data_IF_124551572700
#
_entry.id   IF_124551572700
#
_cell.length_a   1.000
_cell.length_b   1.000
_cell.length_c   1.000
_cell.angle_alpha   90.00
_cell.angle_beta   90.00
_cell.angle_gamma   90.00
#
_symmetry.space_group_name_H-M   'P 1'
#
loop_
_entity.id
_entity.type
_entity.pdbx_description
1 polymer ?
#
# COMPACT_ATOMS: atom_id res chain seq x y z
N UNK A 1 7.13 -27.82 19.74
CA UNK A 1 5.90 -27.71 19.56
C UNK A 1 5.14 -27.15 21.19
N UNK A 2 4.82 -25.79 21.44
CA UNK A 2 4.16 -25.58 22.66
C UNK A 2 2.83 -26.12 22.57
N UNK A 3 2.78 -27.03 23.95
CA UNK A 3 2.26 -27.73 24.44
C UNK A 3 0.16 -27.30 24.91
N UNK A 4 0.25 -25.97 24.58
CA UNK A 4 -2.00 -26.04 24.46
C UNK A 4 -1.77 -25.70 23.07
N UNK A 5 -3.16 -27.00 22.28
CA UNK A 5 -3.46 -26.42 21.42
C UNK A 5 -4.69 -24.92 20.62
N UNK A 6 -3.83 -23.67 21.41
CA UNK A 6 -3.95 -22.36 21.05
C UNK A 6 -3.08 -22.27 19.05
N UNK A 7 -3.81 -21.70 18.22
CA UNK A 7 -3.11 -21.73 17.12
C UNK A 7 -3.02 -19.86 17.24
N UNK A 8 -2.16 -19.88 17.82
CA UNK A 8 -1.64 -18.27 18.10
C UNK A 8 -1.04 -17.43 16.81
N UNK A 9 -2.10 -17.25 15.86
CA UNK A 9 -1.73 -15.93 15.38
C UNK A 9 -1.77 -14.80 16.17
N UNK A 10 -0.67 -14.18 15.71
CA UNK A 10 -0.70 -12.56 16.62
C UNK A 10 -1.99 -11.81 15.68
N UNK A 11 -3.02 -12.17 15.92
CA UNK A 11 -4.18 -11.44 15.28
C UNK A 11 -4.52 -9.91 15.65
N UNK A 12 -4.38 -9.47 16.27
CA UNK A 12 -3.81 -7.69 16.72
C UNK A 12 -3.07 -7.13 16.11
N UNK A 13 -1.87 -8.03 15.74
CA UNK A 13 -0.83 -7.56 15.27
C UNK A 13 -0.67 -7.69 13.82
N UNK A 14 -1.47 -8.47 12.91
CA UNK A 14 -2.30 -8.70 11.53
C UNK A 14 -3.11 -7.59 10.97
N UNK A 15 -3.79 -7.39 12.37
CA UNK A 15 -5.21 -6.08 12.21
C UNK A 15 -4.73 -5.00 12.02
N UNK A 16 -3.32 -4.89 12.79
CA UNK A 16 -2.46 -3.41 12.51
C UNK A 16 -1.60 -3.57 12.04
N UNK A 17 -1.52 -4.42 10.90
CA UNK A 17 -0.17 -4.29 9.87
C UNK A 17 -0.88 -4.37 9.06
N UNK A 18 -2.03 -4.64 8.68
CA UNK A 18 -2.98 -4.25 7.22
C UNK A 18 -3.40 -3.10 7.49
N UNK A 19 -3.87 -2.03 8.63
CA UNK A 19 -4.34 -1.17 8.49
C UNK A 19 -2.84 -0.07 8.01
N UNK A 20 -1.99 -0.27 8.34
CA UNK A 20 -0.80 0.43 8.07
C UNK A 20 -0.26 0.46 6.70
N UNK A 21 -0.29 -1.37 6.39
CA UNK A 21 -0.19 -1.34 4.76
C UNK A 21 -1.24 -0.31 3.85
N UNK A 22 -2.44 -0.21 4.55
CA UNK A 22 -3.70 0.57 3.71
C UNK A 22 -3.64 1.81 3.95
N UNK A 23 -2.88 2.44 5.28
CA UNK A 23 -2.35 3.63 5.18
C UNK A 23 -0.94 4.16 4.10
N UNK A 24 -0.33 3.31 3.75
CA UNK A 24 0.86 3.30 3.27
C UNK A 24 0.33 3.37 1.69
N UNK A 25 -0.24 3.08 1.46
CA UNK A 25 -0.81 2.74 -0.22
C UNK A 25 -1.88 3.71 -0.45
N UNK A 26 -2.73 4.64 0.90
CA UNK A 26 -2.96 5.74 0.80
C UNK A 26 -2.37 6.54 0.34
N UNK A 27 -1.14 7.19 1.27
CA UNK A 27 -0.08 8.05 0.74
C UNK A 27 0.42 7.77 -0.24
N UNK A 28 0.87 6.81 -0.86
CA UNK A 28 1.48 6.41 -1.97
C UNK A 28 0.66 7.19 -3.36
N UNK A 29 -0.84 6.40 -3.14
CA UNK A 29 -2.01 7.59 -3.92
C UNK A 29 -1.83 9.25 -4.34
N UNK A 30 -2.08 9.43 -3.09
CA UNK A 30 -2.38 11.00 -3.14
C UNK A 30 -0.76 11.74 -3.12
N UNK A 31 0.33 11.15 -3.15
CA UNK A 31 1.43 11.68 -3.91
C UNK A 31 1.54 11.71 -4.68
N UNK A 32 1.03 10.77 -6.16
CA UNK A 32 0.67 10.14 -6.91
C UNK A 32 0.04 11.53 -7.52
N UNK A 33 -1.19 11.11 -7.22
CA UNK A 33 -1.79 12.22 -8.03
C UNK A 33 -1.58 13.74 -7.42
N UNK A 34 -1.01 14.01 -6.26
CA UNK A 34 -0.48 15.60 -6.95
C UNK A 34 0.93 16.06 -7.06
N UNK A 35 1.01 15.18 -7.73
CA UNK A 35 2.59 15.13 -8.26
C UNK A 35 2.22 14.71 -9.76
N UNK A 36 1.29 14.67 -10.08
CA UNK A 36 1.00 14.57 -11.31
C UNK A 36 0.02 15.75 -11.66
N UNK A 37 -0.49 16.10 -10.83
CA UNK A 37 -1.57 17.34 -10.54
C UNK A 37 -0.64 18.51 -10.94
N UNK A 38 0.86 18.35 -10.62
CA UNK A 38 1.80 19.71 -10.34
C UNK A 38 2.21 19.75 -11.76
N UNK A 39 2.63 18.12 -12.31
CA UNK A 39 3.34 18.05 -13.63
C UNK A 39 2.66 18.77 -14.65
N UNK A 40 0.93 18.19 -14.61
CA UNK A 40 0.35 18.49 -15.68
C UNK A 40 0.36 20.20 -15.96
N UNK A 41 0.08 20.80 -14.36
CA UNK A 41 -0.24 21.90 -14.14
C UNK A 41 0.66 23.27 -14.32
N UNK A 42 2.29 22.70 -14.52
CA UNK A 42 3.57 23.20 -14.68
C UNK A 42 4.19 22.51 -16.03
N UNK A 43 2.90 21.91 -17.21
CA UNK A 43 4.06 21.17 -18.18
C UNK A 43 4.67 21.94 -19.18
N UNK A 44 4.47 22.98 -18.78
CA UNK A 44 5.18 24.54 -18.97
C UNK A 44 6.40 25.03 -18.70
N UNK A 45 6.38 24.64 -17.74
CA UNK A 45 7.65 24.87 -16.31
C UNK A 45 8.84 25.79 -17.45
N UNK A 46 9.41 25.01 -18.19
CA UNK A 46 10.56 24.86 -19.16
C UNK A 46 10.59 25.92 -20.27
N UNK A 47 9.15 26.42 -19.79
CA UNK A 47 8.88 27.50 -21.06
C UNK A 47 8.83 27.10 -22.54
N UNK A 48 8.38 27.64 -23.27
CA UNK A 48 7.82 27.01 -25.17
C UNK A 48 9.07 26.92 -25.76
N UNK A 49 9.46 26.33 -26.09
CA UNK A 49 10.75 25.52 -27.21
C UNK A 49 12.08 26.09 -26.77
N UNK A 50 12.43 26.67 -26.25
CA UNK A 50 13.73 27.08 -25.63
C UNK A 50 14.61 26.13 -25.14
N UNK A 51 16.14 26.80 -25.27
CA UNK A 51 16.97 24.99 -24.60
C UNK A 51 16.71 24.84 -22.96
N UNK A 52 16.38 25.58 -22.63
CA UNK A 52 15.83 25.43 -20.94
C UNK A 52 14.41 24.31 -21.07
N UNK A 53 13.79 24.79 -22.11
CA UNK A 53 12.63 23.40 -22.62
C UNK A 53 12.85 22.09 -22.93
N UNK A 54 13.98 22.14 -23.85
CA UNK A 54 14.91 20.80 -23.90
C UNK A 54 15.70 20.20 -22.98
N UNK A 55 16.05 21.19 -22.11
CA UNK A 55 16.97 20.46 -20.93
C UNK A 55 16.21 20.00 -19.81
N UNK A 56 14.51 21.21 -19.53
CA UNK A 56 13.78 20.19 -18.84
C UNK A 56 13.38 18.91 -19.45
N UNK A 57 12.76 18.40 -20.89
CA UNK A 57 12.23 17.61 -21.02
C UNK A 57 13.31 16.33 -21.66
N UNK A 58 14.77 16.66 -21.61
CA UNK A 58 15.53 15.63 -21.07
C UNK A 58 15.81 14.84 -20.02
N UNK A 59 15.99 15.57 -18.99
CA UNK A 59 16.38 15.65 -17.65
C UNK A 59 15.23 15.40 -16.79
N UNK A 60 14.13 15.94 -16.70
CA UNK A 60 13.42 16.10 -15.57
C UNK A 60 11.99 15.27 -15.68
N UNK A 61 11.61 14.82 -17.21
CA UNK A 61 10.19 14.76 -17.40
C UNK A 61 10.31 12.81 -17.31
N UNK A 62 11.21 12.06 -17.46
CA UNK A 62 11.62 10.94 -17.91
C UNK A 62 11.98 10.46 -16.19
N UNK A 63 12.01 11.50 -15.37
CA UNK A 63 11.85 10.98 -13.82
C UNK A 63 11.10 10.92 -12.98
N UNK A 64 10.47 11.98 -13.42
CA UNK A 64 9.05 12.47 -12.81
C UNK A 64 8.09 11.06 -13.55
N UNK A 65 7.86 10.78 -15.16
CA UNK A 65 7.45 9.60 -15.54
C UNK A 65 7.73 8.19 -14.62
N UNK A 66 9.04 7.81 -14.46
CA UNK A 66 9.14 7.01 -13.49
C UNK A 66 8.55 6.71 -12.11
N UNK A 67 8.90 8.14 -11.58
CA UNK A 67 8.31 7.94 -10.48
C UNK A 67 6.93 7.96 -10.36
N UNK A 68 5.69 8.47 -11.04
CA UNK A 68 4.60 8.22 -11.60
C UNK A 68 4.24 6.87 -10.99
N UNK A 69 5.02 5.99 -12.53
CA UNK A 69 5.11 4.83 -12.25
C UNK A 69 5.17 3.98 -11.17
N UNK A 70 6.20 4.36 -10.58
CA UNK A 70 6.49 3.74 -9.28
C UNK A 70 5.58 3.77 -8.43
N UNK A 71 4.77 4.99 -7.67
CA UNK A 71 3.84 5.24 -6.74
C UNK A 71 2.89 4.71 -7.11
N UNK A 72 2.80 4.36 -8.38
CA UNK A 72 1.25 3.26 -8.96
C UNK A 72 1.31 2.11 -8.64
N UNK A 73 2.59 1.71 -8.78
CA UNK A 73 2.74 0.26 -8.77
C UNK A 73 3.05 -0.19 -7.42
N UNK A 74 2.91 0.75 -6.56
CA UNK A 74 3.47 0.45 -4.72
C UNK A 74 1.84 0.57 -4.26
N UNK A 75 0.96 1.76 -5.10
CA UNK A 75 -0.73 1.26 -4.43
C UNK A 75 -1.19 0.26 -5.09
N UNK A 76 -1.10 -0.59 -6.62
CA UNK A 76 -1.44 -1.65 -6.32
C UNK A 76 -1.37 -2.65 -5.95
N UNK A 77 0.74 -2.99 -5.54
CA UNK A 77 0.94 -3.84 -4.93
C UNK A 77 0.50 -4.43 -3.47
N UNK A 78 0.63 -2.67 -3.04
CA UNK A 78 0.49 -2.45 -1.56
C UNK A 78 -0.50 -2.56 -1.52
N UNK A 79 -1.80 -1.62 -2.01
CA UNK A 79 -3.33 -1.60 -1.37
C UNK A 79 -3.82 -3.02 -1.09
N UNK A 80 -3.77 -4.02 -2.05
CA UNK A 80 -4.50 -5.28 -1.92
C UNK A 80 -3.90 -6.21 -0.99
N UNK A 81 -2.94 -5.92 -0.36
CA UNK A 81 -2.24 -6.39 0.81
C UNK A 81 -2.88 -6.52 1.75
N UNK A 82 -2.88 -4.91 2.50
CA UNK A 82 -3.40 -4.09 3.19
C UNK A 82 -4.86 -5.26 3.60
N UNK A 83 -6.32 -5.35 2.50
CA UNK A 83 -7.28 -5.95 3.17
C UNK A 83 -6.94 -7.39 3.18
N UNK A 84 -5.77 -7.94 2.27
CA UNK A 84 -5.65 -9.59 2.61
C UNK A 84 -5.54 -9.62 4.00
N UNK A 85 -4.50 -8.80 4.42
CA UNK A 85 -4.07 -8.93 5.57
C UNK A 85 -5.13 -8.68 6.88
N UNK A 86 -6.08 -8.22 6.55
CA UNK A 86 -6.62 -7.73 7.60
C UNK A 86 -7.87 -9.22 7.09
N UNK A 87 -7.88 -9.70 6.06
CA UNK A 87 -8.70 -10.86 6.10
C UNK A 87 -8.34 -12.18 6.56
N UNK A 88 -7.08 -12.71 6.06
CA UNK A 88 -6.02 -13.24 7.09
C UNK A 88 -6.46 -13.14 8.64
N UNK A 89 -6.24 -11.97 9.36
CA UNK A 89 -6.60 -11.68 10.80
C UNK A 89 -7.82 -12.73 11.19
N UNK A 90 -8.89 -12.10 10.12
CA UNK A 90 -10.16 -12.40 10.89
C UNK A 90 -10.54 -13.89 10.55
N UNK A 91 -10.14 -14.50 9.47
CA UNK A 91 -10.10 -15.90 9.69
C UNK A 91 -9.02 -17.02 10.58
N UNK A 92 -8.29 -16.16 11.44
CA UNK A 92 -7.53 -16.89 12.15
C UNK A 92 -8.42 -16.56 13.24
N UNK A 93 -9.23 -15.86 13.72
CA UNK A 93 -10.09 -15.07 14.66
C UNK A 93 -11.13 -16.44 14.43
N UNK A 94 -11.54 -16.47 13.77
CA UNK A 94 -12.86 -17.72 13.88
C UNK A 94 -12.51 -18.95 13.81
N UNK A 95 -11.13 -18.97 13.04
CA UNK A 95 -11.20 -20.81 13.43
C UNK A 95 -10.61 -20.52 14.91
N UNK A 96 -10.41 -19.61 15.77
CA UNK A 96 -9.33 -19.78 17.12
C UNK A 96 -11.35 -19.79 18.30
N UNK A 97 -12.34 -19.41 17.52
CA UNK A 97 -13.40 -19.37 18.28
C UNK A 97 -14.45 -20.39 18.02
N UNK A 98 -14.51 -21.05 16.81
CA UNK A 98 -14.77 -22.51 16.41
C UNK A 98 -14.01 -23.95 17.22
N UNK A 99 -12.48 -23.48 17.26
CA UNK A 99 -12.10 -24.60 17.99
C UNK A 99 -12.56 -24.34 19.40
N UNK A 100 -12.48 -23.19 20.39
CA UNK A 100 -12.66 -22.92 21.28
C UNK A 100 -14.33 -23.83 21.93
N UNK A 101 -15.28 -23.41 20.70
CA UNK A 101 -17.07 -23.93 20.72
C UNK A 101 -17.16 -25.27 20.52
N UNK A 102 -16.37 -25.86 20.11
CA UNK A 102 -15.71 -27.75 19.60
C UNK A 102 -15.12 -28.54 21.12
N UNK A 103 -14.58 -27.59 21.73
CA UNK A 103 -14.22 -28.46 23.29
C UNK A 103 -15.26 -28.29 23.91
N UNK A 104 -15.34 -29.27 24.64
CA UNK A 104 -16.58 -29.98 25.88
C UNK A 104 -16.59 -29.45 27.04
N UNK A 105 -16.58 -28.22 27.40
CA UNK A 105 -16.29 -28.01 28.77
C UNK A 105 -16.36 -29.23 29.93
N UNK A 106 -15.05 -29.44 30.60
CA UNK A 106 -15.38 -30.60 31.31
C UNK A 106 -15.60 -29.82 32.53
#
# INVERSE_FOLDING_TARGET
>A
MSEDGNFSADVEGLRSAGINITRWSTLARNIADRVHAATVRYQNAGGTGGDMTKSFNANYRPGEQKALEFLRLLDIEIGGLGSRTIEVAQTFEQTNDDANQATPKT
#
